data_IF_246424484383
#
_entry.id   IF_246424484383
#
_cell.length_a   1.000
_cell.length_b   1.000
_cell.length_c   1.000
_cell.angle_alpha   90.00
_cell.angle_beta   90.00
_cell.angle_gamma   90.00
#
_symmetry.space_group_name_H-M   'P 1'
#
loop_
_entity.id
_entity.type
_entity.pdbx_description
1 polymer ?
#
# COMPACT_ATOMS: atom_id res chain seq x y z
N UNK A 1 27.54 16.30 -28.13
CA UNK A 1 26.81 15.58 -27.01
C UNK A 1 27.09 14.72 -26.13
N UNK A 2 27.67 13.76 -26.26
CA UNK A 2 28.07 12.33 -25.51
C UNK A 2 29.32 13.65 -23.94
N UNK A 3 29.92 14.41 -24.48
CA UNK A 3 30.59 14.73 -23.54
C UNK A 3 29.88 15.77 -22.17
N UNK A 4 28.91 16.15 -22.91
CA UNK A 4 27.68 16.82 -22.05
C UNK A 4 27.56 15.58 -20.72
N UNK A 5 26.53 14.65 -21.48
CA UNK A 5 25.94 13.87 -20.58
C UNK A 5 27.36 13.04 -20.09
N UNK A 6 28.11 12.82 -20.57
CA UNK A 6 29.28 12.59 -19.19
C UNK A 6 29.73 13.25 -18.16
N UNK A 7 29.98 14.33 -18.31
CA UNK A 7 29.68 15.47 -17.66
C UNK A 7 28.78 15.57 -16.37
N UNK A 8 27.64 15.40 -17.25
CA UNK A 8 26.04 15.67 -15.96
C UNK A 8 26.31 14.55 -15.07
N UNK A 9 27.25 13.37 -14.84
CA UNK A 9 27.49 12.30 -13.67
C UNK A 9 27.89 12.94 -12.70
N UNK A 10 29.22 13.71 -13.12
CA UNK A 10 30.08 14.62 -12.05
C UNK A 10 29.56 15.70 -11.73
N UNK A 11 29.26 16.42 -12.07
CA UNK A 11 28.32 17.67 -11.78
C UNK A 11 27.89 17.98 -10.68
N UNK A 12 27.84 17.20 -10.06
CA UNK A 12 27.64 17.09 -8.47
C UNK A 12 28.15 17.36 -7.79
N UNK A 13 29.14 16.12 -7.93
CA UNK A 13 30.50 16.29 -7.17
C UNK A 13 31.49 16.83 -7.00
N UNK A 14 31.48 17.76 -8.41
CA UNK A 14 32.56 19.07 -8.71
C UNK A 14 31.74 20.09 -7.88
N UNK A 15 30.16 20.46 -8.17
CA UNK A 15 29.91 21.37 -7.32
C UNK A 15 30.06 21.38 -5.69
N UNK A 16 30.05 20.07 -5.33
CA UNK A 16 30.18 19.63 -3.83
C UNK A 16 31.99 19.82 -3.43
N UNK A 17 33.03 19.32 -3.96
CA UNK A 17 33.95 19.98 -4.18
C UNK A 17 34.30 21.32 -4.55
N UNK A 18 33.78 22.26 -5.42
CA UNK A 18 34.27 23.83 -4.99
C UNK A 18 33.42 24.87 -4.22
N UNK A 19 32.01 23.70 -3.69
CA UNK A 19 31.22 24.30 -2.48
C UNK A 19 32.30 24.21 -1.52
N UNK A 20 33.62 22.97 -1.46
CA UNK A 20 33.90 22.76 -0.04
C UNK A 20 35.12 23.65 0.31
N UNK A 21 35.97 23.89 -0.85
CA UNK A 21 36.50 24.67 -1.08
C UNK A 21 36.37 26.01 -1.07
N UNK A 22 35.30 26.64 -1.40
CA UNK A 22 34.52 28.13 -1.62
C UNK A 22 34.51 28.19 0.29
N UNK A 23 33.78 27.37 0.71
CA UNK A 23 33.29 27.30 2.21
C UNK A 23 34.84 27.45 2.62
N UNK A 24 35.75 26.68 2.17
CA UNK A 24 37.06 26.93 3.41
C UNK A 24 37.79 28.15 3.55
N UNK A 25 37.96 28.68 1.91
CA UNK A 25 38.31 29.97 1.98
C UNK A 25 37.84 31.15 2.36
N UNK A 26 36.14 31.06 2.02
CA UNK A 26 35.41 32.00 2.99
C UNK A 26 35.55 31.55 4.69
N UNK A 27 35.82 30.80 5.33
CA UNK A 27 36.23 30.81 6.78
C UNK A 27 37.19 30.78 7.58
N UNK A 28 38.47 31.09 6.37
CA UNK A 28 40.28 32.05 6.47
C UNK A 28 39.68 33.29 6.51
N UNK A 29 39.09 33.82 5.86
CA UNK A 29 38.82 35.02 5.05
C UNK A 29 37.42 36.04 5.89
N UNK A 30 36.40 35.41 6.19
CA UNK A 30 35.20 36.17 6.94
C UNK A 30 34.99 35.97 8.43
N UNK A 31 34.71 34.87 8.59
CA UNK A 31 34.50 33.90 9.88
C UNK A 31 34.23 32.97 10.26
N UNK A 32 34.50 32.48 11.26
CA UNK A 32 34.41 31.11 12.50
C UNK A 32 33.02 30.33 11.75
N UNK A 33 32.39 31.04 11.56
CA UNK A 33 30.68 30.42 11.57
C UNK A 33 31.06 29.35 10.18
N UNK A 34 31.45 29.84 9.28
CA UNK A 34 31.77 29.19 7.92
C UNK A 34 32.63 27.42 8.00
N UNK A 35 32.76 27.24 9.25
CA UNK A 35 33.70 26.19 9.47
C UNK A 35 32.14 24.69 9.53
N UNK A 36 30.89 25.37 9.84
CA UNK A 36 30.06 24.31 9.95
C UNK A 36 29.28 23.71 8.57
N UNK A 37 29.87 24.77 7.28
CA UNK A 37 29.58 24.45 5.90
C UNK A 37 30.23 23.76 5.47
N UNK A 38 32.30 24.26 5.76
CA UNK A 38 32.93 22.97 5.87
C UNK A 38 32.47 21.87 5.86
N UNK A 39 32.24 21.39 7.26
CA UNK A 39 32.63 20.18 7.54
C UNK A 39 30.75 19.19 7.01
N UNK A 40 29.70 20.13 6.72
CA UNK A 40 29.10 19.48 5.56
C UNK A 40 29.42 18.81 4.63
N UNK A 41 30.11 20.39 3.93
CA UNK A 41 29.93 19.87 2.52
C UNK A 41 31.54 18.91 2.37
N UNK A 42 32.31 18.77 3.48
CA UNK A 42 33.66 18.14 3.34
C UNK A 42 33.26 16.74 3.59
N UNK A 43 32.46 16.50 4.34
CA UNK A 43 31.97 14.88 4.71
C UNK A 43 31.10 14.62 3.43
N UNK A 44 30.38 15.62 2.57
CA UNK A 44 29.71 15.05 1.11
C UNK A 44 30.80 14.37 0.40
N UNK A 45 31.51 15.50 0.40
CA UNK A 45 32.92 15.44 -0.57
C UNK A 45 33.60 13.93 -0.44
N UNK A 46 34.22 13.34 0.69
CA UNK A 46 34.40 11.81 1.71
C UNK A 46 33.57 11.01 1.22
N UNK A 47 32.34 11.19 1.11
CA UNK A 47 31.38 10.64 0.91
C UNK A 47 31.90 9.89 -0.67
N UNK A 48 31.60 10.51 -1.50
CA UNK A 48 31.55 10.93 -3.35
C UNK A 48 32.60 10.59 -3.68
N UNK A 49 33.74 10.45 -2.59
CA UNK A 49 34.79 9.69 -3.01
C UNK A 49 35.05 8.41 -2.64
N UNK A 50 34.17 8.12 -1.51
CA UNK A 50 33.89 6.38 -1.23
C UNK A 50 33.42 5.65 -2.77
N UNK A 51 31.92 6.60 -3.13
CA UNK A 51 31.35 6.35 -3.79
C UNK A 51 31.74 5.91 -4.93
N UNK A 52 32.84 6.71 -5.83
CA UNK A 52 33.67 6.04 -6.82
C UNK A 52 34.71 5.11 -6.74
N UNK A 53 35.13 4.62 -5.66
CA UNK A 53 35.91 3.57 -5.47
C UNK A 53 34.87 1.94 -4.44
N UNK A 54 33.64 2.58 -4.66
CA UNK A 54 33.08 1.32 -4.04
C UNK A 54 32.44 0.57 -5.60
N UNK A 55 32.76 -1.04 -5.24
CA UNK A 55 32.90 -1.90 -6.28
C UNK A 55 31.22 -2.63 -6.33
N UNK A 56 30.92 -2.20 -5.14
CA UNK A 56 29.44 -3.20 -5.16
C UNK A 56 28.18 -3.01 -5.42
N UNK A 57 28.03 -1.50 -5.57
CA UNK A 57 26.78 -0.75 -6.16
C UNK A 57 27.41 -0.08 -7.76
N UNK A 58 27.01 -0.27 -8.62
CA UNK A 58 27.13 0.11 -10.07
C UNK A 58 26.27 1.62 -10.20
N UNK A 59 25.22 1.72 -9.52
CA UNK A 59 24.40 2.72 -9.08
C UNK A 59 25.20 4.59 -8.35
N UNK A 60 25.75 4.19 -7.48
CA UNK A 60 26.55 5.28 -6.74
C UNK A 60 27.48 5.18 -7.64
N UNK A 61 28.47 4.34 -7.97
CA UNK A 61 29.97 4.90 -9.02
C UNK A 61 29.38 5.31 -10.36
N UNK A 62 28.65 5.75 -10.59
CA UNK A 62 27.83 6.07 -11.44
C UNK A 62 27.21 7.42 -11.45
N UNK A 63 26.91 7.78 -10.25
CA UNK A 63 26.33 8.69 -10.07
C UNK A 63 26.70 9.05 -8.00
N UNK A 64 27.88 9.37 -8.17
CA UNK A 64 28.26 9.84 -6.63
C UNK A 64 27.33 10.76 -5.78
N UNK A 65 27.26 10.78 -5.07
CA UNK A 65 26.56 11.77 -4.12
C UNK A 65 24.89 11.61 -3.95
N UNK A 66 24.57 11.93 -5.49
CA UNK A 66 22.66 11.83 -6.16
C UNK A 66 22.55 10.72 -6.23
N UNK A 67 22.82 9.73 -6.42
CA UNK A 67 22.38 8.01 -5.88
C UNK A 67 21.97 7.83 -4.84
N UNK A 68 22.48 8.36 -3.51
CA UNK A 68 21.67 8.37 -2.36
C UNK A 68 20.27 8.95 -2.02
N UNK A 69 20.20 9.95 -2.99
CA UNK A 69 19.09 10.48 -3.25
C UNK A 69 17.57 9.28 -3.48
N UNK A 70 18.11 8.81 -4.37
CA UNK A 70 17.24 7.65 -4.82
C UNK A 70 16.98 6.18 -3.99
N UNK A 71 17.81 6.25 -3.06
CA UNK A 71 17.72 4.85 -1.70
C UNK A 71 17.13 5.82 -0.41
N UNK A 72 17.00 7.27 -0.56
CA UNK A 72 16.16 7.74 0.40
C UNK A 72 14.49 7.82 -0.23
N UNK A 73 14.46 8.00 -1.49
CA UNK A 73 13.14 7.40 -1.87
C UNK A 73 12.46 6.46 -2.29
N UNK A 74 13.65 5.23 -2.25
CA UNK A 74 13.23 4.00 -2.07
C UNK A 74 12.39 3.94 -0.79
N UNK A 75 13.29 4.01 0.23
CA UNK A 75 12.97 3.72 1.59
C UNK A 75 11.36 4.76 2.25
N UNK A 76 11.55 5.69 1.85
CA UNK A 76 9.45 6.28 1.86
C UNK A 76 8.57 5.53 0.81
N UNK A 77 9.08 4.89 -0.41
CA UNK A 77 7.97 4.06 -1.03
C UNK A 77 7.19 3.30 -0.36
N UNK A 78 7.10 2.42 0.57
CA UNK A 78 6.81 0.79 1.19
C UNK A 78 5.37 1.68 2.08
N UNK A 79 6.13 2.67 2.89
CA UNK A 79 5.05 4.07 3.97
C UNK A 79 3.86 4.36 3.20
N UNK A 80 4.25 5.26 1.90
CA UNK A 80 3.56 5.86 1.06
C UNK A 80 2.23 4.59 0.44
N UNK A 81 2.98 3.72 0.12
CA UNK A 81 1.48 2.56 -0.44
C UNK A 81 0.63 2.11 0.52
N UNK A 82 0.85 1.63 1.76
CA UNK A 82 0.27 1.37 2.36
C UNK A 82 -0.82 2.48 3.83
N UNK A 83 -0.42 3.50 3.39
CA UNK A 83 -1.33 4.32 3.95
C UNK A 83 -2.32 5.07 2.86
N UNK A 84 -2.09 5.69 1.90
CA UNK A 84 -2.63 6.33 0.58
C UNK A 84 -3.69 5.40 -0.24
N UNK A 85 -3.16 4.00 0.08
CA UNK A 85 -3.70 3.20 -1.28
C UNK A 85 -4.21 2.06 -0.75
N UNK A 86 -4.67 2.04 0.38
CA UNK A 86 -5.43 0.91 1.12
C UNK A 86 -6.99 1.00 0.67
N UNK A 87 -7.65 0.56 -0.03
CA UNK A 87 -8.91 0.28 -0.50
C UNK A 87 -8.24 -1.02 -0.88
N UNK A 88 -8.26 -2.18 -0.25
CA UNK A 88 -8.33 -3.39 -0.68
C UNK A 88 -9.63 -4.39 -1.79
N UNK A 89 -11.15 -2.87 -1.18
CA UNK A 89 -12.14 -3.58 -1.39
C UNK A 89 -12.27 -2.95 -3.21
N UNK A 90 -11.90 -1.93 -3.57
CA UNK A 90 -11.70 -1.07 -5.07
C UNK A 90 -11.90 -2.20 -5.62
N UNK A 91 -12.98 -2.80 -6.49
CA UNK A 91 -13.45 -3.19 -7.74
C UNK A 91 -13.26 -3.14 -9.04
N UNK A 92 -12.37 -3.72 -9.78
CA UNK A 92 -12.19 -4.11 -11.30
C UNK A 92 -11.02 -4.88 -12.08
N UNK A 93 -10.83 -5.43 -12.78
CA UNK A 93 -11.75 -6.67 -12.39
C UNK A 93 -11.67 -7.77 -11.70
N UNK A 94 -10.68 -7.63 -10.69
CA UNK A 94 -10.19 -8.39 -9.55
C UNK A 94 -9.49 -7.89 -8.30
N UNK A 95 -10.09 -7.68 -7.26
CA UNK A 95 -9.49 -6.86 -5.68
C UNK A 95 -7.75 -7.89 -5.29
N UNK A 96 -6.67 -7.14 -5.25
CA UNK A 96 -5.42 -7.00 -4.77
C UNK A 96 -5.65 -8.23 -3.79
N UNK A 97 -6.26 -8.46 -3.10
CA UNK A 97 -6.97 -9.47 -2.11
C UNK A 97 -6.79 -11.08 -2.80
N UNK A 98 -7.95 -10.98 -3.30
CA UNK A 98 -7.80 -11.80 -4.54
C UNK A 98 -6.90 -12.36 -5.45
N UNK A 99 -6.07 -11.40 -6.17
CA UNK A 99 -4.59 -11.81 -6.93
C UNK A 99 -3.67 -12.47 -6.09
N UNK A 100 -3.72 -11.94 -4.35
CA UNK A 100 -2.49 -12.54 -3.89
C UNK A 100 -2.75 -13.84 -3.15
N UNK A 101 -3.93 -14.21 -3.04
CA UNK A 101 -4.44 -15.51 -3.35
C UNK A 101 -4.32 -16.89 -4.18
N UNK A 102 -4.44 -16.32 -5.22
CA UNK A 102 -3.83 -17.47 -6.33
C UNK A 102 -2.45 -17.40 -6.71
N UNK A 103 -1.47 -16.17 -5.79
CA UNK A 103 0.06 -16.48 -5.73
C UNK A 103 0.39 -17.15 -4.74
N UNK A 104 -0.19 -17.00 -3.63
CA UNK A 104 -0.08 -17.95 -2.63
C UNK A 104 -0.31 -19.35 -2.71
N UNK A 105 -1.19 -19.64 -3.43
CA UNK A 105 -2.15 -20.81 -3.93
C UNK A 105 -1.07 -21.67 -4.97
N UNK A 106 -0.47 -20.74 -5.94
CA UNK A 106 0.51 -21.37 -7.06
C UNK A 106 1.50 -21.35 -6.42
N UNK A 107 2.29 -20.40 -5.28
CA UNK A 107 3.63 -21.29 -4.43
C UNK A 107 3.40 -22.15 -3.46
N UNK A 108 2.34 -22.76 -3.17
CA UNK A 108 2.50 -23.49 -2.22
C UNK A 108 2.49 -23.00 -0.51
N UNK A 109 2.01 -21.45 -0.60
CA UNK A 109 2.23 -20.84 0.95
C UNK A 109 1.18 -21.00 1.41
N UNK A 110 1.05 -21.01 3.07
CA UNK A 110 0.32 -21.06 3.75
C UNK A 110 -1.23 -19.77 3.51
N UNK A 111 -2.50 -20.27 2.57
CA UNK A 111 -3.60 -19.00 2.76
C UNK A 111 -4.68 -19.46 3.12
N UNK A 112 -4.55 -19.71 4.24
CA UNK A 112 -5.22 -19.52 5.46
C UNK A 112 -5.23 -18.19 6.29
N UNK A 113 -6.33 -17.66 6.08
CA UNK A 113 -6.74 -16.18 7.11
C UNK A 113 -7.48 -16.92 7.97
N UNK A 114 -7.50 -15.88 9.22
CA UNK A 114 -8.58 -16.46 10.11
C UNK A 114 -9.90 -15.92 10.28
N UNK A 115 -10.76 -16.57 10.48
CA UNK A 115 -12.49 -16.25 10.17
C UNK A 115 -13.19 -15.25 10.00
N UNK A 116 -12.44 -13.96 10.31
CA UNK A 116 -12.83 -13.06 10.37
C UNK A 116 -13.53 -12.27 9.11
N UNK A 117 -14.47 -11.71 8.70
CA UNK A 117 -14.92 -11.18 7.21
C UNK A 117 -14.54 -9.78 7.44
N UNK A 118 -13.78 -9.16 6.32
CA UNK A 118 -13.71 -8.14 5.59
C UNK A 118 -14.28 -6.96 5.41
N UNK A 119 -15.56 -8.24 4.81
CA UNK A 119 -16.83 -7.54 3.91
C UNK A 119 -17.46 -6.63 4.59
N UNK A 120 -18.37 -5.14 3.65
CA UNK A 120 -19.46 -4.56 5.18
C UNK A 120 -20.14 -5.61 5.01
N UNK A 121 -21.03 -6.32 6.20
CA UNK A 121 -21.90 -6.89 6.54
C UNK A 121 -23.12 -6.27 6.93
N UNK A 122 -22.98 -4.90 6.54
CA UNK A 122 -23.84 -4.05 6.60
C UNK A 122 -24.13 -3.51 5.43
N UNK A 123 -23.88 -3.31 4.12
CA UNK A 123 -23.97 -2.98 2.96
C UNK A 123 -24.83 -3.17 1.85
N UNK A 124 -25.81 -2.54 1.18
CA UNK A 124 -26.47 -3.01 0.26
C UNK A 124 -26.14 -4.17 -1.08
N UNK A 125 -26.69 -5.27 -0.32
CA UNK A 125 -25.64 -6.41 -1.46
C UNK A 125 -25.48 -7.45 -0.12
N UNK A 126 -25.30 -7.23 0.81
CA UNK A 126 -25.24 -8.69 1.91
C UNK A 126 -26.46 -9.17 1.97
N UNK A 127 -26.71 -10.62 1.56
CA UNK A 127 -27.51 -11.17 2.13
C UNK A 127 -27.42 -12.53 3.35
N UNK A 128 -27.75 -12.16 4.15
CA UNK A 128 -28.26 -13.27 5.15
C UNK A 128 -28.95 -14.60 5.10
N UNK A 129 -28.28 -15.38 5.39
CA UNK A 129 -29.83 -16.73 5.34
C UNK A 129 -30.11 -17.08 7.09
N UNK A 130 -30.77 -16.65 7.56
CA UNK A 130 -31.54 -17.38 8.96
C UNK A 130 -32.14 -18.81 9.08
N UNK A 131 -31.14 -19.46 9.78
CA UNK A 131 -31.21 -20.67 9.73
C UNK A 131 -32.95 -20.72 10.25
N UNK A 132 -33.68 -21.41 9.45
CA UNK A 132 -35.06 -21.86 10.06
C UNK A 132 -35.30 -23.62 10.49
N UNK A 133 -35.24 -23.15 12.12
CA UNK A 133 -35.96 -24.04 12.53
C UNK A 133 -36.91 -25.31 12.43
N UNK A 134 -38.08 -24.05 11.90
CA UNK A 134 -39.69 -24.84 11.14
C UNK A 134 -39.73 -26.07 10.24
N UNK A 135 -39.60 -27.41 10.96
CA UNK A 135 -39.95 -28.73 9.61
C UNK A 135 -40.94 -28.29 8.80
N UNK A 136 -40.49 -28.59 7.61
CA UNK A 136 -41.86 -27.87 6.69
C UNK A 136 -42.97 -29.36 6.91
N UNK A 137 -44.13 -28.59 7.50
CA UNK A 137 -45.07 -29.12 7.76
C UNK A 137 -45.77 -29.51 6.34
N UNK A 138 -45.09 -30.86 5.80
CA UNK A 138 -45.89 -31.42 4.58
C UNK A 138 -47.61 -31.78 5.32
N UNK A 139 -48.48 -31.27 4.57
CA UNK A 139 -49.41 -32.30 3.88
C UNK A 139 -49.46 -31.89 2.23
N UNK A 140 -48.93 -33.59 1.54
CA UNK A 140 -48.89 -33.52 0.24
C UNK A 140 -50.80 -33.22 -0.15
N UNK A 141 -51.21 -32.27 -0.61
CA UNK A 141 -52.53 -32.13 -0.91
C UNK A 141 -52.13 -31.92 -2.51
N UNK A 142 -52.26 -33.20 -3.30
CA UNK A 142 -52.59 -33.63 -4.29
C UNK A 142 -53.45 -32.77 -5.19
N UNK A 143 -53.16 -31.45 -5.74
CA UNK A 143 -54.18 -30.50 -6.22
C UNK A 143 -55.39 -31.07 -7.29
N UNK A 144 -56.28 -31.48 -6.76
CA UNK A 144 -57.56 -32.29 -7.19
C UNK A 144 -58.50 -30.54 -7.24
N UNK A 145 -58.99 -31.01 -8.78
CA UNK A 145 -59.94 -29.89 -9.36
C UNK A 145 -61.33 -30.42 -9.05
N UNK A 146 -61.96 -29.41 -8.14
CA UNK A 146 -63.22 -29.72 -7.60
C UNK A 146 -63.83 -28.15 -6.95
N UNK A 147 -65.11 -27.98 -7.47
CA UNK A 147 -65.84 -26.48 -7.16
C UNK A 147 -65.86 -26.34 -5.70
N UNK A 148 -66.01 -24.84 -5.69
CA UNK A 148 -67.21 -24.66 -4.36
C UNK A 148 -66.18 -24.63 -3.01
N UNK A 149 -66.74 -22.79 -2.94
CA UNK A 149 -66.33 -22.25 -1.21
C UNK A 149 -65.22 -21.85 -0.82
N UNK A 150 -65.74 -20.67 -0.78
CA UNK A 150 -64.68 -19.25 0.35
C UNK A 150 -66.15 -19.62 1.59
N UNK A 151 -65.25 -19.06 2.64
CA UNK A 151 -64.36 -18.28 2.92
C UNK A 151 -63.57 -18.25 4.25
N UNK A 152 -62.44 -17.96 4.58
CA UNK A 152 -62.04 -17.25 6.35
C UNK A 152 -60.95 -16.48 6.07
N UNK A 153 -61.52 -15.01 6.56
CA UNK A 153 -60.30 -14.23 6.81
C UNK A 153 -59.55 -14.66 7.97
N UNK A 154 -58.00 -14.17 8.23
CA UNK A 154 -57.24 -13.86 9.59
C UNK A 154 -55.99 -13.40 9.07
N UNK A 155 -55.60 -11.81 8.92
CA UNK A 155 -54.48 -11.45 8.99
C UNK A 155 -53.26 -11.55 10.37
N UNK A 156 -52.50 -11.90 10.28
CA UNK A 156 -51.63 -12.51 11.21
C UNK A 156 -50.39 -11.12 11.30
N UNK A 157 -50.83 -10.48 12.19
CA UNK A 157 -49.84 -8.86 12.23
C UNK A 157 -48.51 -9.81 12.90
N UNK A 158 -47.14 -9.60 12.31
CA UNK A 158 -45.97 -9.44 13.20
C UNK A 158 -45.80 -8.63 14.51
N UNK A 159 -46.26 -8.94 15.84
CA UNK A 159 -46.10 -8.23 16.85
C UNK A 159 -44.86 -8.06 16.92
N UNK A 160 -43.58 -6.92 16.51
CA UNK A 160 -42.70 -6.14 16.79
C UNK A 160 -42.70 -6.39 18.22
N UNK A 161 -42.44 -6.94 19.05
CA UNK A 161 -42.27 -6.64 20.54
C UNK A 161 -40.59 -6.97 20.96
N UNK A 162 -39.26 -5.88 20.42
CA UNK A 162 -38.71 -5.62 21.16
C UNK A 162 -37.94 -6.05 22.45
N UNK A 163 -37.45 -7.16 22.53
CA UNK A 163 -37.07 -7.86 24.15
C UNK A 163 -35.48 -7.15 23.95
N UNK A 164 -34.93 -6.00 24.50
CA UNK A 164 -34.60 -5.13 25.50
C UNK A 164 -33.49 -6.19 26.63
N UNK A 165 -32.83 -6.34 26.10
CA UNK A 165 -31.54 -7.07 27.49
C UNK A 165 -30.08 -6.87 26.61
#
# INVERSE_FOLDING_TARGET
>A
MKFLILNQRYAVLAGVTLLTFASLICAAAVDVWFWVPVVVFGALMVVGWFDLRQTRHSILRNYPVSGHIRFILESFRPEIRQYMIESDQDEVPFSRQSRGLVYQRAKGVEDKRPFGTIEDVYGSGYAWLTHSSRRPASPISIFGFGSAGRPASSPMTPAFTIFRR
#
